data_IF_365681503013
#
_entry.id   IF_365681503013
#
_cell.length_a   1.000
_cell.length_b   1.000
_cell.length_c   1.000
_cell.angle_alpha   90.00
_cell.angle_beta   90.00
_cell.angle_gamma   90.00
#
_symmetry.space_group_name_H-M   'P 1'
#
loop_
_entity.id
_entity.type
_entity.pdbx_description
1 polymer ?
#
# COMPACT_ATOMS: atom_id res chain seq x y z
N UNK A 1 -12.20 6.46 -13.88
CA UNK A 1 -11.71 5.93 -12.41
C UNK A 1 -11.13 4.53 -12.26
N UNK A 2 -9.54 4.07 -11.95
CA UNK A 2 -9.49 2.98 -12.34
C UNK A 2 -10.60 2.14 -11.07
N UNK A 3 -10.36 1.35 -11.19
CA UNK A 3 -11.40 0.06 -9.99
C UNK A 3 -10.59 -0.08 -9.24
N UNK A 4 -9.67 0.46 -8.61
CA UNK A 4 -9.03 -0.48 -7.43
C UNK A 4 -7.83 0.56 -6.99
N UNK A 5 -8.06 1.00 -5.56
CA UNK A 5 -7.69 1.89 -5.04
C UNK A 5 -6.43 1.19 -5.18
N UNK A 6 -5.12 2.03 -5.60
CA UNK A 6 -3.37 1.65 -4.95
C UNK A 6 -3.44 3.53 -4.10
N UNK A 7 -2.50 2.97 -3.20
CA UNK A 7 -1.82 4.10 -2.72
C UNK A 7 -0.43 3.38 -2.82
N UNK A 8 0.22 5.27 -2.90
CA UNK A 8 1.69 5.06 -2.85
C UNK A 8 1.88 5.65 -2.03
N UNK A 9 3.21 5.19 -1.37
CA UNK A 9 4.17 6.17 -0.43
C UNK A 9 5.47 5.24 -0.55
N UNK A 10 6.34 6.43 -0.37
CA UNK A 10 7.89 6.16 -0.75
C UNK A 10 8.15 4.92 -1.86
N UNK A 11 8.00 5.03 -2.39
CA UNK A 11 8.11 4.21 -3.99
C UNK A 11 7.51 2.89 -3.74
N UNK A 12 6.65 2.61 -2.82
CA UNK A 12 6.06 1.21 -2.59
C UNK A 12 4.41 1.25 -2.56
N UNK A 13 4.09 0.05 -3.82
CA UNK A 13 2.78 0.09 -4.38
C UNK A 13 2.15 -1.20 -3.12
N UNK A 14 0.63 -0.03 -2.46
CA UNK A 14 -0.30 -0.76 -1.83
C UNK A 14 -1.53 -1.00 -2.36
N UNK A 15 -2.16 -2.37 -2.30
CA UNK A 15 -3.77 -2.63 -2.55
C UNK A 15 -4.24 -2.82 -1.45
N UNK A 16 -5.90 -2.12 -1.37
CA UNK A 16 -6.22 -1.84 -0.58
C UNK A 16 -7.27 -3.56 -0.09
N UNK A 17 -6.97 -3.67 1.39
CA UNK A 17 -7.45 -4.95 1.71
C UNK A 17 -8.76 -4.91 2.54
N UNK A 18 -8.41 -3.86 3.51
CA UNK A 18 -9.80 -3.41 4.46
C UNK A 18 -10.39 -1.93 4.35
N UNK A 19 -11.33 -1.91 4.70
CA UNK A 19 -12.01 -0.82 4.85
C UNK A 19 -13.40 -0.42 6.17
N UNK A 20 -12.38 0.42 7.19
CA UNK A 20 -13.23 0.04 8.44
C UNK A 20 -13.80 1.59 8.88
N UNK A 21 -14.67 2.11 9.66
CA UNK A 21 -15.13 3.40 10.01
C UNK A 21 -14.25 4.38 10.03
N UNK A 22 -12.80 4.38 10.72
CA UNK A 22 -12.35 4.93 10.76
C UNK A 22 -10.46 5.14 10.00
N UNK A 23 -10.58 4.09 9.08
CA UNK A 23 -9.38 3.95 8.56
C UNK A 23 -9.69 2.95 7.45
N UNK A 24 -8.30 3.02 6.89
CA UNK A 24 -8.10 1.83 5.39
C UNK A 24 -7.10 1.24 5.83
N UNK A 25 -7.09 -0.11 5.53
CA UNK A 25 -5.75 -1.61 5.56
C UNK A 25 -5.63 -1.61 4.04
N UNK A 26 -3.99 -1.64 4.40
CA UNK A 26 -3.32 -1.45 3.31
C UNK A 26 -2.33 -2.97 3.22
N UNK A 27 -1.97 -3.49 2.18
CA UNK A 27 -0.97 -4.25 2.01
C UNK A 27 -0.03 -4.54 0.82
N UNK A 28 1.21 -4.21 1.30
CA UNK A 28 2.22 -4.27 0.17
C UNK A 28 1.31 -5.44 -0.80
N UNK A 29 1.83 -5.05 -2.42
CA UNK A 29 1.41 -5.71 -3.69
C UNK A 29 1.88 -6.70 -4.08
N UNK A 30 3.63 -6.44 -3.59
CA UNK A 30 4.64 -7.83 -3.77
C UNK A 30 4.09 -8.55 -2.49
N UNK A 31 3.47 -8.60 -1.65
CA UNK A 31 2.99 -9.71 -0.72
C UNK A 31 3.00 -11.20 -1.52
N UNK A 32 2.69 -11.44 -2.63
CA UNK A 32 2.51 -12.79 -3.03
C UNK A 32 3.90 -12.65 -3.76
N UNK A 33 4.61 -12.02 -4.68
CA UNK A 33 5.93 -12.16 -5.62
C UNK A 33 6.84 -12.03 -4.52
N UNK A 34 6.84 -11.34 -3.59
CA UNK A 34 8.33 -11.07 -2.17
C UNK A 34 7.94 -11.29 -0.98
N UNK A 35 6.99 -11.89 -0.90
CA UNK A 35 6.77 -12.26 0.32
C UNK A 35 6.42 -11.02 1.26
N UNK A 36 6.38 -9.88 1.05
CA UNK A 36 6.65 -8.80 1.94
C UNK A 36 4.95 -8.73 2.52
N UNK A 37 5.68 -8.77 4.22
CA UNK A 37 4.17 -8.56 4.84
C UNK A 37 4.07 -6.93 5.67
N UNK A 38 4.43 -5.86 4.41
CA UNK A 38 4.82 -4.99 4.79
C UNK A 38 2.46 -4.23 4.86
N UNK A 39 2.42 -3.87 6.08
CA UNK A 39 1.01 -3.49 6.05
C UNK A 39 1.04 -2.26 6.14
N UNK A 40 0.24 -0.91 5.49
CA UNK A 40 0.25 0.20 5.36
C UNK A 40 -1.77 0.45 6.26
N UNK A 41 -1.67 1.51 6.98
CA UNK A 41 -3.07 1.84 7.34
C UNK A 41 -3.37 3.54 7.26
N UNK A 42 -4.26 3.91 6.72
CA UNK A 42 -4.64 5.33 6.66
C UNK A 42 -5.53 5.77 7.06
N UNK A 43 -5.89 6.76 7.34
CA UNK A 43 -7.73 7.45 7.92
C UNK A 43 -8.10 7.25 6.35
N UNK A 44 -9.25 7.40 6.54
CA UNK A 44 -10.40 6.88 5.64
C UNK A 44 -10.17 8.46 4.44
N UNK A 45 -9.13 9.91 4.51
CA UNK A 45 -9.56 10.46 3.58
C UNK A 45 -8.27 10.35 2.92
N UNK A 46 -6.99 9.10 3.01
CA UNK A 46 -5.80 8.67 2.48
C UNK A 46 -4.76 10.07 2.80
N UNK A 47 -4.95 10.90 4.00
CA UNK A 47 -4.27 12.26 4.35
C UNK A 47 -3.50 11.50 5.08
N UNK A 48 -3.43 11.10 6.44
CA UNK A 48 -2.55 10.16 6.84
C UNK A 48 -2.03 8.89 7.27
N UNK A 49 -1.11 8.52 6.89
CA UNK A 49 -0.82 7.36 7.24
C UNK A 49 -0.59 7.08 8.85
N UNK A 50 -1.21 6.53 9.25
CA UNK A 50 -1.09 5.72 10.96
C UNK A 50 -0.35 4.80 11.12
N UNK A 51 -0.01 4.10 10.40
CA UNK A 51 1.07 3.11 10.60
C UNK A 51 1.73 2.53 9.20
N UNK A 52 2.90 1.90 8.86
CA UNK A 52 3.89 1.31 7.99
C UNK A 52 4.48 0.42 8.44
N UNK A 53 4.30 -0.53 8.37
CA UNK A 53 5.49 -1.90 8.61
C UNK A 53 6.42 -1.99 7.49
N UNK A 54 7.72 -2.61 8.12
CA UNK A 54 8.89 -2.70 7.11
C UNK A 54 8.94 -3.59 5.93
N UNK A 55 9.43 -3.16 4.91
CA UNK A 55 9.18 -3.73 4.00
C UNK A 55 11.07 -4.63 3.53
N UNK A 56 10.68 -6.14 3.42
CA UNK A 56 11.63 -6.88 3.05
C UNK A 56 11.95 -7.01 1.63
N UNK A 57 11.71 -6.13 0.83
CA UNK A 57 12.67 -6.19 -0.52
C UNK A 57 12.59 -4.35 -0.50
N UNK A 58 13.12 -3.92 -1.66
CA UNK A 58 13.87 -2.91 -1.92
C UNK A 58 12.50 -1.98 -3.09
N UNK A 59 12.09 -0.95 -3.07
CA UNK A 59 11.07 -0.15 -3.45
C UNK A 59 10.89 -0.15 -5.00
N UNK A 60 9.80 -0.98 -4.98
CA UNK A 60 9.12 -1.40 -6.72
C UNK A 60 8.99 0.44 -7.38
N UNK A 61 9.77 0.82 -7.45
CA UNK A 61 9.82 2.62 -7.62
C UNK A 61 9.82 2.78 -9.21
N UNK A 62 8.05 2.41 -9.45
CA UNK A 62 7.54 2.42 -10.71
C UNK A 62 8.45 1.52 -11.97
N UNK A 63 7.90 0.50 -11.96
CA UNK A 63 8.00 -0.42 -13.21
C UNK A 63 6.86 0.63 -14.37
N UNK A 64 7.48 1.50 -14.99
CA UNK A 64 6.98 2.67 -16.47
C UNK A 64 6.85 1.50 -17.04
N UNK A 65 5.45 1.75 -17.21
CA UNK A 65 4.55 0.75 -18.36
C UNK A 65 5.26 1.59 -19.98
N UNK A 66 6.49 1.11 -20.36
CA UNK A 66 6.45 2.14 -21.59
C UNK A 66 5.27 1.83 -22.93
#
# INVERSE_FOLDING_TARGET
>A
MPSGGLAYSLGYCYTKKAKSAVSQRWECDQRGSQKCRAIATTDLELTVMKSVTEHTHAADMFKGKT
#
